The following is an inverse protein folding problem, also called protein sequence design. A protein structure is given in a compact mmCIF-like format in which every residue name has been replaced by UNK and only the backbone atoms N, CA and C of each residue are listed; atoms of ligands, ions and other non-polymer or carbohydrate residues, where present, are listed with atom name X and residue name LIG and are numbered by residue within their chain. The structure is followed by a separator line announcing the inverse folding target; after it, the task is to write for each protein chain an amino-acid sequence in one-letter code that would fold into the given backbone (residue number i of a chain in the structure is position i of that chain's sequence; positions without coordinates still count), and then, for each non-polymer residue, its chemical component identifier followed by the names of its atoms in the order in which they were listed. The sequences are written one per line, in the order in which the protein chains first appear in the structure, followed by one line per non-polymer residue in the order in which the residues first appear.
data_IF_070384241468
#
_entry.id   IF_070384241468
#
_cell.length_a   1.000
_cell.length_b   1.000
_cell.length_c   1.000
_cell.angle_alpha   90.00
_cell.angle_beta   90.00
_cell.angle_gamma   90.00
#
_symmetry.space_group_name_H-M   'P 1'
#
loop_
_entity.id
_entity.type
_entity.pdbx_description
1 polymer ?
#
# COMPACT_ATOMS: atom_id res chain seq x y z
N UNK A 1 -25.82 0.01 -20.86
CA UNK A 1 -25.55 0.87 -21.55
C UNK A 1 -24.73 1.67 -21.29
N UNK A 2 -23.86 2.19 -21.93
CA UNK A 2 -22.46 2.74 -21.02
C UNK A 2 -22.57 4.35 -20.32
N UNK A 3 -22.62 4.40 -19.06
CA UNK A 3 -22.65 5.23 -18.43
C UNK A 3 -21.41 6.62 -18.34
N UNK A 4 -21.68 7.30 -19.20
CA UNK A 4 -20.57 8.27 -19.76
C UNK A 4 -20.64 9.65 -18.45
N UNK A 5 -22.04 9.82 -17.60
CA UNK A 5 -21.50 10.88 -16.33
C UNK A 5 -20.77 10.44 -15.21
N UNK A 6 -20.60 9.27 -15.16
CA UNK A 6 -19.35 8.31 -14.58
C UNK A 6 -18.20 8.89 -14.92
N UNK A 7 -17.87 8.84 -16.16
CA UNK A 7 -16.70 9.11 -16.45
C UNK A 7 -16.08 10.51 -16.16
N UNK A 8 -16.75 11.51 -15.77
CA UNK A 8 -16.51 12.91 -15.53
C UNK A 8 -15.73 13.04 -14.13
N UNK A 9 -16.51 12.28 -13.14
CA UNK A 9 -15.80 12.42 -11.48
C UNK A 9 -14.71 11.42 -12.01
N UNK A 10 -14.48 10.22 -12.58
CA UNK A 10 -13.15 9.57 -12.74
C UNK A 10 -12.04 10.23 -13.12
N UNK A 11 -12.27 11.53 -14.05
CA UNK A 11 -11.25 12.15 -15.21
C UNK A 11 -11.08 13.28 -14.19
N UNK A 12 -11.89 13.53 -12.72
CA UNK A 12 -11.77 14.85 -12.21
C UNK A 12 -10.30 14.08 -10.86
N UNK A 13 -11.14 12.60 -10.76
CA UNK A 13 -10.01 12.64 -9.40
C UNK A 13 -8.86 12.16 -10.10
N UNK A 14 -8.54 11.38 -11.00
CA UNK A 14 -7.07 11.07 -11.92
C UNK A 14 -6.78 11.88 -12.54
N UNK A 15 -7.13 13.82 -12.56
CA UNK A 15 -6.50 14.86 -12.51
C UNK A 15 -5.80 15.38 -11.31
N UNK A 16 -7.11 15.50 -10.31
CA UNK A 16 -6.00 15.85 -9.09
C UNK A 16 -5.09 14.86 -8.49
N UNK A 17 -5.41 13.88 -8.78
CA UNK A 17 -4.10 12.58 -7.70
C UNK A 17 -2.94 12.88 -8.66
N UNK A 18 -3.14 12.91 -10.12
CA UNK A 18 -2.24 13.33 -10.86
C UNK A 18 -0.85 14.67 -10.59
N UNK A 19 -2.06 15.71 -10.18
CA UNK A 19 -1.60 16.62 -10.13
C UNK A 19 -1.12 17.07 -8.56
N UNK A 20 -1.35 16.25 -7.52
CA UNK A 20 -0.82 15.81 -6.41
C UNK A 20 0.76 15.72 -6.60
N UNK A 21 0.51 14.41 -7.67
CA UNK A 21 1.67 13.81 -7.96
C UNK A 21 3.15 14.59 -8.44
N UNK A 22 2.65 15.46 -9.02
CA UNK A 22 3.51 16.39 -9.92
C UNK A 22 3.88 17.02 -8.66
N UNK A 23 3.12 17.92 -8.19
CA UNK A 23 3.12 19.23 -7.03
C UNK A 23 4.07 18.45 -5.94
N UNK A 24 3.96 16.77 -5.29
CA UNK A 24 4.64 16.59 -4.39
C UNK A 24 6.19 16.49 -4.81
N UNK A 25 6.46 15.71 -6.40
CA UNK A 25 7.47 15.53 -6.84
C UNK A 25 8.28 16.63 -7.50
N UNK A 26 7.80 17.57 -7.15
CA UNK A 26 8.34 19.24 -7.88
C UNK A 26 9.19 19.84 -6.55
N UNK A 27 8.02 19.54 -5.56
CA UNK A 27 8.71 19.94 -4.11
C UNK A 27 9.65 19.41 -3.94
N UNK A 28 9.83 18.03 -3.96
CA UNK A 28 10.67 16.82 -3.44
C UNK A 28 12.01 17.08 -4.00
N UNK A 29 12.04 17.55 -5.24
CA UNK A 29 13.19 18.05 -6.35
C UNK A 29 13.89 19.12 -6.07
N UNK A 30 13.07 19.97 -5.09
CA UNK A 30 13.55 21.25 -4.58
C UNK A 30 14.32 21.46 -2.97
N UNK A 31 13.75 20.32 -2.41
CA UNK A 31 14.22 19.87 -1.23
C UNK A 31 15.90 18.63 -1.61
N UNK A 32 16.99 19.79 -1.50
CA UNK A 32 18.33 18.73 -1.22
C UNK A 32 18.27 17.66 -0.29
N UNK A 33 17.41 16.98 0.08
CA UNK A 33 17.74 15.84 0.90
C UNK A 33 17.63 14.03 0.29
N UNK A 34 18.30 13.40 0.40
CA UNK A 34 18.45 12.18 0.07
C UNK A 34 18.29 11.56 -0.69
N UNK A 35 17.48 11.34 -2.24
CA UNK A 35 16.59 10.76 -2.78
C UNK A 35 15.55 9.24 -2.50
N UNK A 36 16.93 8.51 -1.80
CA UNK A 36 16.35 6.79 -1.59
C UNK A 36 15.73 6.92 0.16
N UNK A 37 16.21 7.54 1.08
CA UNK A 37 15.40 8.24 2.15
C UNK A 37 13.96 9.10 2.31
N UNK A 38 14.26 10.18 1.52
CA UNK A 38 12.99 10.85 0.89
C UNK A 38 11.99 9.86 0.57
N UNK A 39 12.18 9.21 -0.72
CA UNK A 39 11.52 8.59 -1.65
C UNK A 39 10.75 7.31 -0.61
N UNK A 40 11.48 6.73 0.14
CA UNK A 40 11.13 5.51 1.15
C UNK A 40 10.48 5.64 1.96
N UNK A 41 10.47 6.64 2.86
CA UNK A 41 10.95 6.36 4.64
C UNK A 41 9.56 8.56 4.75
N UNK A 42 9.96 8.97 3.52
CA UNK A 42 9.27 10.52 3.98
C UNK A 42 10.30 10.80 4.94
N UNK A 43 11.23 11.27 4.95
CA UNK A 43 12.16 11.47 5.83
C UNK A 43 12.04 11.37 7.05
N UNK A 44 11.65 10.15 6.70
CA UNK A 44 10.97 9.76 8.55
C UNK A 44 10.40 10.58 9.45
N UNK A 45 9.69 12.18 8.74
CA UNK A 45 9.27 12.70 9.60
C UNK A 45 7.37 12.41 9.50
N UNK A 46 6.99 11.14 8.98
CA UNK A 46 5.48 10.69 9.29
C UNK A 46 4.96 10.61 10.74
N UNK A 47 4.03 11.64 10.83
CA UNK A 47 3.72 11.22 11.93
C UNK A 47 2.84 9.83 12.14
N UNK A 48 2.54 9.19 13.79
CA UNK A 48 1.90 8.08 13.60
C UNK A 48 0.34 7.84 13.18
N UNK A 49 -0.34 9.30 12.79
CA UNK A 49 -1.61 9.31 12.09
C UNK A 49 -1.42 9.41 10.78
N UNK A 50 -0.84 10.04 10.16
CA UNK A 50 -0.16 9.78 8.55
C UNK A 50 0.48 8.22 8.06
N UNK A 51 0.89 8.23 9.28
CA UNK A 51 1.50 6.12 9.05
C UNK A 51 0.14 5.10 8.98
N UNK A 52 -0.86 5.68 10.39
CA UNK A 52 -1.97 5.19 9.89
C UNK A 52 -2.95 5.01 8.95
N UNK A 53 -3.02 6.15 8.68
CA UNK A 53 -3.69 6.63 7.37
C UNK A 53 -3.00 5.93 6.21
N UNK A 54 -2.21 5.24 6.07
CA UNK A 54 -1.15 4.69 5.21
C UNK A 54 -1.56 3.34 5.14
N UNK A 55 -1.68 3.03 6.07
CA UNK A 55 -2.21 1.45 6.58
C UNK A 55 -3.65 0.89 5.78
N UNK A 56 -4.59 2.24 6.52
CA UNK A 56 -5.79 2.00 5.88
C UNK A 56 -5.73 2.02 4.52
N UNK A 57 -5.61 3.25 4.19
CA UNK A 57 -5.49 3.07 2.29
C UNK A 57 -4.35 2.20 1.73
N UNK A 58 -3.88 1.28 2.54
CA UNK A 58 -3.13 0.52 1.89
C UNK A 58 -4.02 -0.93 1.54
N UNK A 59 -4.99 -1.29 2.93
CA UNK A 59 -5.97 -1.96 3.31
C UNK A 59 -7.27 -1.80 2.30
N UNK A 60 -7.40 -0.34 2.00
CA UNK A 60 -8.48 -0.17 1.28
C UNK A 60 -8.43 -0.38 -0.14
N UNK A 61 -8.46 -1.27 -0.81
CA UNK A 61 -7.94 -2.14 -2.01
C UNK A 61 -9.40 -2.45 -2.49
N UNK A 62 -9.05 -2.70 -4.00
CA UNK A 62 -9.43 -3.40 -5.08
C UNK A 62 -10.12 -5.12 -4.28
N UNK A 63 -9.06 -5.60 -3.72
CA UNK A 63 -9.60 -7.02 -3.30
C UNK A 63 -10.39 -6.45 -2.40
N UNK A 64 -9.96 -5.92 -0.97
CA UNK A 64 -11.36 -5.66 0.03
C UNK A 64 -12.48 -5.04 -0.22
N UNK A 65 -12.52 -4.08 -1.47
CA UNK A 65 -13.78 -3.77 -2.05
C UNK A 65 -14.89 -4.58 -2.44
N UNK A 66 -13.96 -5.38 -3.54
CA UNK A 66 -14.62 -6.84 -4.83
C UNK A 66 -14.82 -8.11 -4.02
N UNK A 67 -13.69 -8.17 -3.20
CA UNK A 67 -13.43 -9.81 -2.63
C UNK A 67 -14.46 -9.91 -1.21
N UNK A 68 -14.13 -9.00 -0.42
CA UNK A 68 -14.61 -8.85 0.86
C UNK A 68 -16.31 -8.99 0.64
N UNK A 69 -17.36 -8.70 0.10
CA UNK A 69 -18.77 -8.05 -0.48
C UNK A 69 -18.79 -9.74 -0.81
N UNK A 70 -18.41 -10.05 -1.61
CA UNK A 70 -18.08 -10.88 -2.46
C UNK A 70 -18.61 -12.39 -1.76
N UNK A 71 -17.47 -12.49 -1.12
CA UNK A 71 -17.14 -13.62 0.12
C UNK A 71 -18.35 -13.52 0.81
N UNK A 72 -18.61 -12.46 1.55
CA UNK A 72 -19.65 -12.22 2.48
C UNK A 72 -21.46 -12.07 2.22
N UNK A 73 -21.36 -12.24 0.40
CA UNK A 73 -22.71 -12.73 0.26
C UNK A 73 -22.89 -14.54 -0.03
N UNK A 74 -21.72 -15.31 0.25
CA UNK A 74 -21.74 -16.64 -0.14
C UNK A 74 -21.67 -17.32 1.49
N UNK A 75 -20.97 -16.71 2.24
CA UNK A 75 -20.94 -16.87 3.68
C UNK A 75 -21.22 -16.28 4.67
N UNK A 76 -22.09 -15.45 4.25
CA UNK A 76 -22.79 -14.37 5.32
C UNK A 76 -21.60 -13.53 5.96
N UNK A 77 -22.23 -12.88 7.07
CA UNK A 77 -21.28 -11.92 7.93
C UNK A 77 -20.03 -12.73 8.93
N UNK A 78 -19.66 -14.04 8.75
CA UNK A 78 -18.11 -14.64 9.35
C UNK A 78 -17.34 -13.87 8.73
N UNK A 79 -16.89 -13.13 7.35
CA UNK A 79 -16.01 -12.46 6.98
C UNK A 79 -15.87 -11.30 7.28
N UNK A 80 -16.88 -10.65 8.47
CA UNK A 80 -16.32 -9.53 9.14
C UNK A 80 -16.07 -10.06 10.08
N UNK A 81 -15.95 -10.78 10.94
CA UNK A 81 -14.46 -11.30 11.70
C UNK A 81 -13.54 -11.09 11.68
N UNK A 82 -13.13 -11.93 9.94
CA UNK A 82 -11.90 -12.10 9.89
C UNK A 82 -11.41 -10.76 9.22
N UNK A 83 -12.10 -9.33 9.14
CA UNK A 83 -11.93 -8.24 8.76
C UNK A 83 -11.87 -7.48 10.09
N UNK A 84 -12.11 -7.57 11.08
CA UNK A 84 -12.41 -7.17 12.20
C UNK A 84 -10.90 -7.93 12.67
N UNK A 85 -10.30 -8.74 13.03
CA UNK A 85 -8.89 -9.05 13.61
C UNK A 85 -7.48 -8.22 12.82
N UNK A 86 -7.96 -7.84 11.78
CA UNK A 86 -7.02 -7.12 11.35
C UNK A 86 -6.89 -6.02 12.11
N UNK A 87 -7.93 -5.11 12.64
CA UNK A 87 -7.49 -3.65 13.47
C UNK A 87 -6.55 -3.83 14.66
N UNK A 88 -7.10 -5.00 15.63
CA UNK A 88 -6.11 -4.81 16.89
C UNK A 88 -4.58 -5.53 16.16
N UNK A 89 -4.35 -6.28 15.13
CA UNK A 89 -3.30 -6.46 14.29
C UNK A 89 -2.44 -5.17 14.25
N UNK A 90 -3.27 -4.00 13.02
CA UNK A 90 -2.92 -3.29 12.52
C UNK A 90 -2.22 -2.05 13.90
N UNK A 91 -3.15 -2.22 14.86
CA UNK A 91 -2.67 -1.52 16.43
C UNK A 91 -1.78 -1.70 17.30
N UNK A 92 -1.25 -2.78 16.81
CA UNK A 92 -0.13 -4.06 17.55
C UNK A 92 1.65 -3.54 16.41
N UNK A 93 1.22 -3.80 15.50
CA UNK A 93 1.98 -3.43 14.26
C UNK A 93 2.71 -2.30 14.47
N UNK A 94 1.61 -1.28 14.60
CA UNK A 94 2.28 0.15 14.22
C UNK A 94 2.51 0.73 15.54
N UNK A 95 1.60 0.23 16.77
CA UNK A 95 2.15 0.84 18.28
C UNK A 95 3.46 0.09 18.67
N UNK A 96 3.46 -1.46 18.69
CA UNK A 96 4.59 -2.32 19.63
C UNK A 96 6.04 -2.25 18.47
N UNK A 97 5.30 -2.76 17.28
CA UNK A 97 6.70 -4.14 16.63
C UNK A 97 6.96 -2.28 15.63
N UNK A 98 6.20 -1.45 15.40
CA UNK A 98 6.54 -0.38 14.60
C UNK A 98 7.75 0.58 15.03
N UNK A 99 7.57 0.81 16.13
CA UNK A 99 8.16 1.81 16.93
C UNK A 99 9.74 1.00 17.25
N UNK A 100 9.93 -0.53 17.29
CA UNK A 100 11.08 -1.67 17.61
C UNK A 100 11.78 -1.15 16.43
N UNK A 101 10.99 -1.66 14.57
CA UNK A 101 11.74 -1.45 14.02
C UNK A 101 12.50 -0.61 13.40
N UNK A 102 11.20 0.93 13.81
CA UNK A 102 11.94 2.03 13.75
C UNK A 102 13.16 2.48 14.15
N UNK A 103 13.74 1.88 15.43
CA UNK A 103 14.68 2.47 16.44
C UNK A 103 16.20 1.70 15.92
N UNK A 104 15.33 0.48 15.06
CA UNK A 104 16.46 -0.86 15.00
C UNK A 104 17.09 -0.06 13.24
N UNK A 105 16.13 0.21 12.51
CA UNK A 105 16.10 0.73 11.15
C UNK A 105 17.53 2.33 10.85
N UNK A 106 17.35 2.94 12.08
CA UNK A 106 17.68 4.01 11.74
C UNK A 106 19.45 3.86 12.51
N UNK A 107 19.60 2.50 13.32
CA UNK A 107 20.58 2.40 14.00
C UNK A 107 21.87 1.63 12.58
N UNK A 108 20.81 0.66 11.85
CA UNK A 108 21.47 -0.11 10.32
C UNK A 108 21.46 0.49 9.22
N UNK A 109 20.34 1.75 9.68
CA UNK A 109 20.46 2.73 7.73
C UNK A 109 19.71 1.78 7.21
N UNK A 110 18.76 1.03 7.61
CA UNK A 110 17.82 0.40 6.91
C UNK A 110 16.91 1.34 5.90
N UNK A 111 16.41 0.93 4.57
CA UNK A 111 15.34 1.69 3.61
C UNK A 111 14.13 0.94 3.70
N UNK A 112 14.53 -0.55 3.40
CA UNK A 112 13.74 -2.07 2.50
C UNK A 112 13.85 -2.83 4.12
N UNK A 113 12.77 -3.81 4.00
CA UNK A 113 12.91 -4.88 4.87
C UNK A 113 14.08 -6.00 4.41
N UNK A 114 14.31 -5.87 3.32
CA UNK A 114 15.58 -6.61 2.52
C UNK A 114 16.61 -6.38 3.35
N UNK A 115 17.10 -5.01 3.18
CA UNK A 115 18.26 -4.57 3.97
C UNK A 115 18.23 -5.19 5.55
N UNK A 116 17.14 -5.36 6.25
CA UNK A 116 17.07 -5.84 7.54
C UNK A 116 17.24 -7.10 7.74
N UNK A 117 16.84 -7.97 6.57
CA UNK A 117 17.39 -9.24 6.82
C UNK A 117 18.87 -9.49 6.36
N UNK A 118 19.37 -8.63 5.37
CA UNK A 118 20.94 -8.81 5.16
C UNK A 118 21.35 -8.29 6.34
N UNK A 119 21.00 -7.00 7.16
CA UNK A 119 21.82 -6.92 8.20
C UNK A 119 21.99 -8.04 10.04
N UNK A 120 20.66 -8.48 9.61
CA UNK A 120 20.70 -9.60 10.72
C UNK A 120 21.07 -11.34 10.39
N UNK A 121 21.29 -11.39 9.07
CA UNK A 121 21.71 -12.72 8.77
C UNK A 121 23.01 -12.64 8.12
N UNK A 122 23.09 -11.55 7.65
CA UNK A 122 24.66 -11.80 6.92
C UNK A 122 24.63 -12.46 5.54
N UNK A 123 23.71 -13.35 5.23
CA UNK A 123 23.87 -14.05 3.94
C UNK A 123 22.99 -13.53 2.31
N UNK A 124 24.29 -13.41 1.36
CA UNK A 124 23.49 -12.66 0.35
C UNK A 124 21.98 -14.10 -0.05
N UNK A 125 22.10 -15.06 0.01
CA UNK A 125 21.47 -16.56 -0.22
C UNK A 125 20.08 -15.95 0.69
N UNK A 126 19.66 -15.31 1.46
CA UNK A 126 18.89 -14.85 2.40
C UNK A 126 17.87 -13.90 1.70
N UNK A 127 18.52 -12.77 1.21
CA UNK A 127 18.44 -11.54 0.72
C UNK A 127 17.93 -11.77 -0.75
N UNK A 128 18.46 -12.92 -1.38
CA UNK A 128 18.32 -13.13 -3.14
C UNK A 128 16.89 -13.58 -2.79
N UNK A 129 16.42 -14.87 -1.96
CA UNK A 129 15.53 -14.97 -1.73
C UNK A 129 14.23 -14.52 -1.62
N UNK A 130 14.46 -13.36 -0.28
CA UNK A 130 13.19 -12.57 -0.03
C UNK A 130 13.05 -11.42 -0.49
N UNK A 131 14.03 -10.99 -1.94
CA UNK A 131 13.84 -10.05 -2.71
C UNK A 131 13.02 -10.49 -4.22
N UNK A 132 13.26 -11.95 -4.11
CA UNK A 132 12.81 -12.43 -5.04
C UNK A 132 11.02 -12.81 -5.22
N UNK A 133 11.26 -13.23 -3.32
CA UNK A 133 9.54 -13.59 -2.99
C UNK A 133 8.97 -11.68 -2.94
N UNK A 134 9.37 -11.22 -2.26
CA UNK A 134 8.54 -9.93 -2.66
C UNK A 134 8.16 -9.18 -3.62
N UNK A 135 8.95 -9.25 -5.26
CA UNK A 135 9.13 -8.92 -6.38
C UNK A 135 7.57 -10.01 -6.85
N UNK A 136 7.76 -10.95 -6.25
CA UNK A 136 7.11 -12.67 -7.38
C UNK A 136 5.52 -12.06 -6.72
N UNK A 137 5.43 -11.82 -5.18
CA UNK A 137 4.36 -11.38 -4.44
C UNK A 137 3.66 -10.07 -4.81
N UNK A 138 4.23 -9.62 -4.59
CA UNK A 138 4.17 -8.14 -5.75
C UNK A 138 3.69 -8.20 -6.67
N UNK A 139 4.08 -8.36 -8.27
CA UNK A 139 3.33 -8.63 -9.13
C UNK A 139 2.26 -9.35 -8.94
N UNK A 140 2.13 -10.23 -8.42
CA UNK A 140 0.65 -11.26 -8.11
C UNK A 140 -0.60 -9.82 -7.53
N UNK A 141 0.05 -9.69 -6.56
CA UNK A 141 -1.18 -8.18 -5.84
C UNK A 141 -1.75 -7.12 -6.83
N UNK A 142 -0.42 -6.40 -7.81
CA UNK A 142 -0.58 -5.55 -8.65
C UNK A 142 -1.55 -6.43 -9.43
N UNK A 143 -1.69 -7.03 -10.38
CA UNK A 143 -2.49 -8.27 -11.20
C UNK A 143 -3.53 -8.31 -10.81
N UNK A 144 -4.13 -8.59 -9.31
CA UNK A 144 -5.31 -8.49 -8.56
C UNK A 144 -5.94 -7.59 -8.20
N UNK A 145 -5.05 -6.38 -8.09
CA UNK A 145 -5.59 -5.09 -7.78
C UNK A 145 -6.22 -4.23 -8.92
N UNK A 146 -5.46 -4.53 -9.85
CA UNK A 146 -5.90 -3.66 -11.69
C UNK A 146 -6.90 -4.68 -12.44
N UNK A 147 -7.27 -6.44 -11.90
CA UNK A 147 -8.31 -6.99 -12.25
C UNK A 147 -9.48 -5.93 -11.55
N UNK A 148 -9.25 -6.02 -10.25
CA UNK A 148 -10.34 -5.56 -9.26
C UNK A 148 -11.06 -4.52 -9.76
N UNK A 149 -9.85 -3.40 -10.28
CA UNK A 149 -10.29 -1.97 -10.37
C UNK A 149 -11.51 -2.04 -11.94
N UNK A 150 -10.49 -2.77 -12.60
CA UNK A 150 -11.01 -3.17 -13.79
C UNK A 150 -12.64 -3.79 -13.98
N UNK A 151 -12.52 -4.50 -13.14
CA UNK A 151 -14.20 -4.84 -12.75
C UNK A 151 -15.27 -4.25 -12.23
N UNK A 152 -14.80 -3.38 -11.43
CA UNK A 152 -15.77 -2.44 -10.72
C UNK A 152 -15.97 -1.22 -11.93
N UNK A 153 -14.94 -0.80 -12.69
CA UNK A 153 -15.27 -0.19 -13.29
C UNK A 153 -15.94 -0.44 -14.41
N UNK A 154 -16.17 -1.94 -15.13
CA UNK A 154 -16.72 -2.49 -15.95
C UNK A 154 -18.30 -2.43 -15.43
N UNK A 155 -18.37 -3.18 -14.46
CA UNK A 155 -19.59 -3.18 -13.63
C UNK A 155 -20.46 -2.14 -13.39
N UNK A 156 -19.60 -0.77 -12.81
CA UNK A 156 -20.14 0.71 -12.53
C UNK A 156 -20.61 1.13 -13.83
N UNK A 157 -19.67 1.35 -15.49
CA UNK A 157 -19.62 1.94 -16.30
C UNK A 157 -19.88 1.40 -17.65
N UNK A 158 -20.10 0.06 -17.64
CA UNK A 158 -20.83 -0.42 -18.65
C UNK A 158 -19.99 -0.56 -19.84
N UNK A 159 -18.83 0.14 -19.53
CA UNK A 159 -17.23 -0.10 -20.62
C UNK A 159 -16.56 -1.44 -20.24
N UNK A 160 -16.31 -2.12 -21.45
CA UNK A 160 -15.20 -3.21 -21.43
C UNK A 160 -13.66 -3.00 -20.81
#
# INVERSE_FOLDING_TARGET
MARFELLLPMILYLAVVYGLAVYSGRVMAKLKVGFVEEYFLGSRAMGGFVLAMTLVATYTSASSFVGGPGVAYNVGLGWVFLAMVQVPVAYFTLGVLGKKFAIVARKIKAVTVTDFLRARYESPAVVIIASLGVIIFLVAAMVAQFIGGARVFEAVTGFP
#
